data_IF_393676766713
#
_entry.id   IF_393676766713
#
_cell.length_a   1.000
_cell.length_b   1.000
_cell.length_c   1.000
_cell.angle_alpha   90.00
_cell.angle_beta   90.00
_cell.angle_gamma   90.00
#
_symmetry.space_group_name_H-M   'P 1'
#
loop_
_entity.id
_entity.type
_entity.pdbx_description
1 polymer ?
#
# COMPACT_ATOMS: atom_id res chain seq x y z
N UNK A 1 5.81 -23.57 -6.68
CA UNK A 1 5.33 -22.78 -7.62
C UNK A 1 4.19 -22.71 -8.25
N UNK A 2 3.49 -23.55 -8.54
CA UNK A 2 2.11 -23.62 -8.92
C UNK A 2 0.86 -23.25 -7.93
N UNK A 3 1.17 -23.45 -6.86
CA UNK A 3 0.54 -23.22 -5.32
C UNK A 3 0.15 -21.41 -5.44
N UNK A 4 1.34 -20.89 -5.46
CA UNK A 4 1.30 -19.25 -5.37
C UNK A 4 0.91 -18.66 -6.67
N UNK A 5 1.39 -19.16 -8.03
CA UNK A 5 0.31 -18.81 -9.20
C UNK A 5 -1.36 -19.12 -8.90
N UNK A 6 -1.63 -20.40 -8.39
CA UNK A 6 -3.30 -20.75 -7.85
C UNK A 6 -4.10 -19.35 -6.81
N UNK A 7 -3.04 -19.28 -6.05
CA UNK A 7 -3.66 -18.79 -5.02
C UNK A 7 -3.15 -17.03 -4.47
N UNK A 8 -2.05 -16.56 -5.27
CA UNK A 8 -1.54 -15.29 -5.05
C UNK A 8 -2.71 -14.03 -5.35
N UNK A 9 -3.70 -14.12 -5.80
CA UNK A 9 -4.85 -12.93 -5.80
C UNK A 9 -5.64 -12.84 -4.79
N UNK A 10 -5.71 -14.21 -3.90
CA UNK A 10 -6.22 -14.07 -2.44
C UNK A 10 -5.36 -13.63 -1.51
N UNK A 11 -4.16 -13.95 -1.52
CA UNK A 11 -3.03 -13.31 -0.89
C UNK A 11 -2.79 -11.78 -0.98
N UNK A 12 -3.13 -11.25 -2.60
CA UNK A 12 -3.18 -9.81 -2.65
C UNK A 12 -4.45 -8.89 -1.85
N UNK A 13 -5.58 -9.72 -2.11
CA UNK A 13 -6.34 -9.16 -1.73
C UNK A 13 -6.43 -9.48 0.01
N UNK A 14 -5.96 -10.31 0.44
CA UNK A 14 -5.56 -10.43 2.46
C UNK A 14 -4.52 -9.29 3.00
N UNK A 15 -3.83 -9.41 2.14
CA UNK A 15 -2.55 -8.36 1.99
C UNK A 15 -3.34 -7.05 2.10
N UNK A 16 -4.14 -6.87 0.97
CA UNK A 16 -4.69 -5.47 1.68
C UNK A 16 -5.92 -5.28 2.17
N UNK A 17 -6.39 -6.03 2.97
CA UNK A 17 -7.75 -6.62 3.64
C UNK A 17 -6.79 -5.98 5.35
N UNK A 18 -5.80 -6.85 5.27
CA UNK A 18 -4.68 -6.68 6.45
C UNK A 18 -4.33 -5.54 6.81
N UNK A 19 -3.58 -5.31 5.72
CA UNK A 19 -2.72 -4.13 5.98
C UNK A 19 -3.73 -2.55 6.42
N UNK A 20 -4.99 -2.42 5.50
CA UNK A 20 -6.22 -1.53 6.03
C UNK A 20 -6.54 -1.45 6.79
N UNK A 21 -7.04 -3.10 7.60
CA UNK A 21 -8.00 -2.78 8.55
C UNK A 21 -7.24 -2.80 10.09
N UNK A 22 -5.85 -3.36 9.59
CA UNK A 22 -4.89 -3.20 11.37
C UNK A 22 -5.10 -1.35 11.55
N UNK A 23 -4.92 -0.74 10.83
CA UNK A 23 -4.97 0.78 11.73
C UNK A 23 -6.29 1.01 12.53
N UNK A 24 -7.54 0.43 11.73
CA UNK A 24 -9.15 0.93 12.73
C UNK A 24 -9.12 -0.10 13.75
N UNK A 25 -8.83 -1.30 13.72
CA UNK A 25 -8.69 -2.41 14.78
C UNK A 25 -8.24 -1.92 16.00
N UNK A 26 -6.97 -1.86 15.41
CA UNK A 26 -5.81 -1.29 16.66
C UNK A 26 -6.22 0.15 17.26
N UNK A 27 -6.91 1.32 16.63
CA UNK A 27 -7.48 2.49 16.78
C UNK A 27 -7.90 2.38 17.95
N UNK A 28 -9.17 1.30 18.01
CA UNK A 28 -10.03 0.99 19.15
C UNK A 28 -9.27 0.30 20.53
N UNK A 29 -7.73 0.58 20.82
CA UNK A 29 -7.23 -0.27 21.65
C UNK A 29 -6.26 0.72 21.95
N UNK A 30 -6.14 2.50 21.14
CA UNK A 30 -5.42 3.38 21.30
C UNK A 30 -6.18 4.63 21.66
N UNK A 31 -5.98 4.91 23.06
CA UNK A 31 -7.46 5.91 23.24
C UNK A 31 -6.29 7.49 22.77
N UNK A 32 -5.42 7.47 23.15
CA UNK A 32 -4.54 8.86 22.94
C UNK A 32 -3.95 9.19 21.03
N UNK A 33 -4.70 7.95 20.26
CA UNK A 33 -4.54 8.03 18.97
C UNK A 33 -5.56 9.09 18.22
N UNK A 34 -5.46 10.21 17.87
CA UNK A 34 -6.26 10.77 16.90
C UNK A 34 -5.77 10.26 15.56
N UNK A 35 -6.97 9.34 14.94
CA UNK A 35 -7.18 8.96 13.30
C UNK A 35 -7.39 10.22 12.60
N UNK A 36 -7.52 11.46 13.26
CA UNK A 36 -7.34 12.49 11.82
C UNK A 36 -6.23 13.18 11.95
N UNK A 37 -5.75 13.24 13.22
CA UNK A 37 -4.27 14.42 13.17
C UNK A 37 -3.03 13.78 13.24
N UNK A 38 -3.06 12.71 13.17
CA UNK A 38 -1.69 11.34 13.39
C UNK A 38 -1.88 10.43 12.45
N UNK A 39 -0.55 10.42 12.00
CA UNK A 39 -0.12 9.39 11.08
C UNK A 39 -0.26 7.71 11.34
N UNK A 40 -0.26 6.91 10.83
CA UNK A 40 -0.95 5.27 10.97
C UNK A 40 0.45 4.60 11.45
N UNK A 41 1.62 5.56 11.24
CA UNK A 41 3.11 4.48 11.82
C UNK A 41 3.34 5.03 12.88
N UNK A 42 2.30 5.73 13.92
CA UNK A 42 2.11 6.02 15.28
C UNK A 42 2.23 5.36 15.97
N UNK A 43 0.96 4.12 15.11
CA UNK A 43 0.39 2.77 15.88
C UNK A 43 1.68 1.95 16.12
N UNK A 44 3.37 1.89 15.57
CA UNK A 44 4.27 1.31 15.20
C UNK A 44 5.35 2.09 16.82
N UNK A 45 5.07 3.32 17.16
CA UNK A 45 6.05 3.95 17.72
C UNK A 45 5.78 3.99 19.42
N UNK A 46 7.00 3.83 19.58
CA UNK A 46 7.66 3.02 21.19
C UNK A 46 7.04 2.94 22.67
N UNK A 47 6.39 3.92 22.21
CA UNK A 47 5.22 4.16 23.52
C UNK A 47 3.76 3.88 23.10
N UNK A 48 3.49 3.10 22.17
CA UNK A 48 2.21 2.63 21.55
C UNK A 48 1.56 1.47 22.30
N UNK A 49 0.38 1.48 23.05
CA UNK A 49 0.20 0.35 23.55
C UNK A 49 -0.19 -0.90 22.92
N UNK A 50 -0.49 -0.67 21.46
CA UNK A 50 -0.67 -1.35 20.72
C UNK A 50 0.55 -1.27 19.76
N UNK A 51 1.83 -1.65 19.91
CA UNK A 51 2.95 -1.39 18.91
C UNK A 51 2.90 -2.86 18.78
N UNK A 52 3.06 -3.88 19.81
CA UNK A 52 3.50 -5.36 19.21
C UNK A 52 2.47 -6.15 18.46
N UNK A 53 1.17 -5.37 18.47
CA UNK A 53 0.40 -6.25 17.61
C UNK A 53 0.36 -5.04 16.03
N UNK A 54 0.69 -3.80 16.27
CA UNK A 54 0.84 -3.20 15.10
C UNK A 54 1.94 -3.89 14.47
N UNK A 55 2.94 -4.00 14.87
CA UNK A 55 4.29 -4.53 13.88
C UNK A 55 3.92 -5.85 13.32
N UNK A 56 3.42 -6.70 14.22
CA UNK A 56 3.48 -8.08 13.81
C UNK A 56 2.35 -8.12 13.02
N UNK A 57 1.10 -7.58 12.33
CA UNK A 57 0.68 -7.26 11.45
C UNK A 57 1.21 -6.58 10.08
N UNK A 58 1.96 -5.05 10.69
CA UNK A 58 2.71 -4.89 9.28
C UNK A 58 3.35 -6.50 8.44
N UNK A 59 4.54 -6.97 9.57
CA UNK A 59 4.97 -8.20 8.95
C UNK A 59 4.40 -8.98 7.60
N UNK A 60 3.17 -9.39 8.23
CA UNK A 60 1.61 -10.63 8.18
C UNK A 60 1.50 -10.29 6.87
N UNK A 61 0.88 -8.45 6.66
CA UNK A 61 0.98 -7.78 5.57
C UNK A 61 1.76 -8.18 4.36
N UNK A 62 2.81 -7.39 4.44
CA UNK A 62 4.08 -7.90 3.79
C UNK A 62 4.24 -8.92 3.48
N UNK A 63 4.34 -10.08 4.15
CA UNK A 63 4.24 -11.35 3.69
C UNK A 63 3.55 -11.72 2.18
N UNK A 64 2.08 -11.46 2.52
CA UNK A 64 0.82 -11.44 2.10
C UNK A 64 1.03 -11.22 0.39
N UNK A 65 1.62 -9.88 0.76
CA UNK A 65 1.93 -9.03 -0.93
C UNK A 65 2.98 -9.54 -1.81
N UNK A 66 3.83 -10.05 -0.65
CA UNK A 66 5.03 -10.85 -1.23
C UNK A 66 4.78 -12.18 -1.91
N UNK A 67 4.04 -12.95 -1.12
CA UNK A 67 3.24 -14.39 -1.66
C UNK A 67 2.37 -13.76 -3.02
N UNK A 68 1.90 -13.05 -3.61
CA UNK A 68 1.64 -12.52 -4.07
C UNK A 68 1.70 -12.62 -5.49
N UNK A 69 3.42 -12.15 -5.57
CA UNK A 69 4.03 -11.36 -6.64
C UNK A 69 4.09 -12.71 -8.00
N UNK A 70 4.42 -13.89 -7.52
CA UNK A 70 4.28 -14.46 -8.86
C UNK A 70 3.36 -15.00 -9.68
N UNK A 71 1.68 -14.49 -8.78
CA UNK A 71 0.57 -14.42 -9.72
C UNK A 71 0.28 -13.70 -10.55
N UNK A 72 0.96 -12.19 -10.07
CA UNK A 72 0.74 -10.87 -10.30
C UNK A 72 1.93 -10.90 -12.03
N UNK A 73 3.28 -11.60 -11.66
CA UNK A 73 4.18 -11.56 -13.03
C UNK A 73 3.78 -12.44 -13.76
N UNK A 74 3.25 -13.41 -14.05
CA UNK A 74 2.93 -14.86 -14.49
C UNK A 74 1.79 -13.96 -15.18
N UNK A 75 0.41 -13.08 -14.86
CA UNK A 75 -0.42 -12.88 -15.70
C UNK A 75 -0.18 -11.70 -16.60
N UNK A 76 0.68 -10.99 -16.82
CA UNK A 76 1.25 -10.13 -18.17
C UNK A 76 2.61 -10.73 -18.71
N UNK A 77 3.34 -11.60 -18.24
CA UNK A 77 4.80 -11.90 -18.80
C UNK A 77 4.76 -12.46 -20.55
N UNK A 78 3.53 -12.92 -20.98
CA UNK A 78 3.09 -13.03 -22.05
C UNK A 78 2.94 -11.86 -22.86
N UNK A 79 2.52 -10.72 -22.32
CA UNK A 79 2.58 -9.35 -22.77
C UNK A 79 3.81 -8.60 -22.94
N UNK A 80 4.18 -8.34 -21.79
CA UNK A 80 5.67 -7.89 -21.68
C UNK A 80 6.29 -8.19 -20.23
N UNK A 81 7.53 -8.99 -20.22
CA UNK A 81 7.93 -9.26 -19.05
C UNK A 81 8.87 -8.13 -18.51
N UNK A 82 9.52 -7.31 -19.54
CA UNK A 82 9.53 -5.84 -18.29
C UNK A 82 8.66 -5.47 -17.54
N UNK A 83 7.27 -4.67 -18.23
CA UNK A 83 6.59 -4.54 -17.42
C UNK A 83 5.13 -5.57 -16.74
N UNK A 84 5.04 -6.84 -17.06
CA UNK A 84 5.08 -7.57 -15.58
C UNK A 84 6.02 -7.49 -14.63
N UNK A 85 7.44 -7.87 -14.82
CA UNK A 85 8.08 -7.63 -13.63
C UNK A 85 8.24 -6.14 -12.62
N UNK A 86 7.84 -4.37 -13.22
CA UNK A 86 7.80 -3.62 -12.67
C UNK A 86 6.33 -3.30 -12.09
N UNK A 87 5.48 -4.24 -12.38
CA UNK A 87 4.01 -4.51 -11.87
C UNK A 87 4.20 -5.07 -10.69
N UNK A 88 5.32 -6.27 -10.46
CA UNK A 88 5.23 -7.06 -9.55
C UNK A 88 6.33 -6.35 -8.37
N UNK A 89 7.39 -5.79 -9.23
CA UNK A 89 8.20 -4.67 -8.21
C UNK A 89 7.32 -3.31 -7.34
N UNK A 90 6.49 -3.21 -8.22
CA UNK A 90 5.71 -2.29 -7.51
C UNK A 90 4.59 -2.53 -6.17
N UNK A 91 4.22 -3.52 -6.28
CA UNK A 91 3.79 -4.57 -5.14
C UNK A 91 4.45 -4.88 -4.35
N UNK A 92 5.86 -4.83 -4.45
CA UNK A 92 7.31 -6.22 -3.57
C UNK A 92 7.69 -4.87 -2.86
N UNK A 93 7.70 -3.71 -3.53
CA UNK A 93 8.01 -2.12 -2.97
C UNK A 93 7.49 -1.62 -1.80
N UNK A 94 6.12 -1.80 -2.22
CA UNK A 94 4.91 -1.79 -0.94
C UNK A 94 4.84 -2.61 0.12
N UNK A 95 4.99 -3.95 -0.09
CA UNK A 95 4.84 -4.92 0.79
C UNK A 95 6.14 -5.55 1.79
N UNK A 96 7.55 -4.77 1.03
CA UNK A 96 8.46 -4.57 1.65
C UNK A 96 8.51 -3.50 2.40
N UNK A 97 8.40 -2.42 1.88
CA UNK A 97 9.12 -1.20 2.08
C UNK A 97 8.20 -0.48 2.88
N UNK A 98 6.90 -0.77 2.86
CA UNK A 98 5.88 -0.22 3.65
C UNK A 98 5.48 -0.85 4.67
N UNK A 99 5.43 -2.32 4.52
CA UNK A 99 4.49 -3.29 5.93
C UNK A 99 5.83 -3.99 6.07
N UNK A 100 6.94 -4.94 5.69
CA UNK A 100 7.23 -5.34 6.37
C UNK A 100 8.97 -4.44 7.27
N UNK A 101 8.99 -3.51 6.57
CA UNK A 101 10.02 -2.49 7.16
C UNK A 101 9.73 -1.50 8.22
N UNK A 102 8.29 -1.80 8.10
CA UNK A 102 7.14 -1.19 9.48
C UNK A 102 7.50 -1.65 10.53
N UNK A 103 7.16 -3.24 10.31
CA UNK A 103 7.13 -4.07 10.88
C UNK A 103 8.69 -4.46 12.06
N UNK A 104 9.59 -4.27 11.48
CA UNK A 104 10.70 -4.56 11.65
C UNK A 104 11.71 -3.37 12.25
N UNK A 105 11.52 -2.09 11.70
CA UNK A 105 12.32 -0.95 12.36
C UNK A 105 10.74 -0.11 12.80
N UNK A 106 11.03 -0.05 14.15
CA UNK A 106 10.21 1.20 15.03
C UNK A 106 10.52 2.41 14.68
N UNK A 107 9.16 3.17 14.72
CA UNK A 107 10.15 4.77 14.58
C UNK A 107 9.74 5.09 16.52
N UNK A 108 10.81 6.38 16.40
CA UNK A 108 10.88 7.06 17.48
C UNK A 108 10.19 8.49 16.99
N UNK A 109 8.86 8.96 17.84
CA UNK A 109 8.62 10.54 17.04
C UNK A 109 9.10 11.42 17.86
N UNK A 110 9.76 11.86 18.57
CA UNK A 110 10.87 12.66 18.90
C UNK A 110 12.10 12.78 18.05
N UNK A 111 12.34 13.82 16.83
CA UNK A 111 13.05 13.89 16.10
C UNK A 111 14.36 14.06 16.57
N UNK A 112 14.32 14.91 17.77
CA UNK A 112 15.89 14.49 18.37
C UNK A 112 16.28 13.56 18.73
N UNK A 113 15.93 12.16 19.02
CA UNK A 113 16.06 11.33 19.39
C UNK A 113 16.32 9.92 18.26
N UNK A 114 16.13 10.15 16.62
CA UNK A 114 15.95 9.53 15.39
C UNK A 114 16.96 8.41 15.19
N UNK A 115 16.75 7.46 15.52
CA UNK A 115 17.76 6.14 15.31
C UNK A 115 17.97 5.67 14.11
N UNK A 116 18.52 5.18 13.64
CA UNK A 116 19.13 3.86 12.65
C UNK A 116 17.40 3.44 12.04
N UNK A 117 16.85 2.73 13.09
CA UNK A 117 15.88 2.47 12.71
C UNK A 117 14.49 3.24 12.20
N UNK A 118 14.67 4.55 12.56
CA UNK A 118 13.52 5.64 11.88
C UNK A 118 14.23 5.71 10.56
N UNK A 119 15.18 6.01 10.59
CA UNK A 119 15.48 6.57 9.34
C UNK A 119 15.55 5.13 7.99
N UNK A 120 15.74 3.89 8.24
CA UNK A 120 14.93 3.08 7.82
C UNK A 120 13.59 2.70 7.38
N UNK A 121 12.95 2.87 8.54
CA UNK A 121 11.68 2.66 8.18
C UNK A 121 10.90 4.15 7.41
N UNK A 122 11.51 5.57 7.54
CA UNK A 122 11.14 7.01 7.23
C UNK A 122 11.42 6.61 4.98
N UNK A 123 12.60 5.88 5.28
CA UNK A 123 12.92 5.64 3.54
C UNK A 123 12.16 4.48 3.41
N UNK A 124 12.00 3.03 3.87
CA UNK A 124 11.20 1.97 3.41
C UNK A 124 9.62 2.64 3.46
N UNK A 125 9.37 3.00 4.05
CA UNK A 125 7.41 4.11 3.63
C UNK A 125 7.40 4.91 2.63
N UNK A 126 8.46 5.28 2.71
CA UNK A 126 8.40 6.23 1.42
C UNK A 126 8.31 5.70 -0.12
N UNK A 127 9.49 4.78 -0.14
CA UNK A 127 9.78 3.74 -1.24
C UNK A 127 8.37 2.98 -1.82
N UNK A 128 7.98 2.19 -0.26
CA UNK A 128 6.88 1.47 -0.33
C UNK A 128 5.47 2.09 -1.09
N UNK A 129 5.15 3.24 -0.75
CA UNK A 129 4.17 4.10 -1.11
C UNK A 129 4.31 4.25 -2.51
N UNK A 130 5.55 4.95 -2.51
CA UNK A 130 5.65 5.55 -4.45
C UNK A 130 5.70 4.13 -5.42
N UNK A 131 5.74 2.59 -4.39
CA UNK A 131 5.38 1.39 -5.23
C UNK A 131 3.90 1.91 -5.34
N UNK A 132 3.21 1.77 -4.26
CA UNK A 132 1.51 1.54 -4.48
C UNK A 132 0.52 2.51 -5.83
N UNK A 133 1.78 3.86 -5.73
CA UNK A 133 1.00 5.23 -6.20
C UNK A 133 1.26 4.50 -7.70
N UNK A 134 2.33 3.77 -8.28
CA UNK A 134 2.99 3.15 -9.59
C UNK A 134 2.40 2.25 -10.04
N UNK A 135 1.81 1.54 -9.27
CA UNK A 135 1.09 0.16 -9.43
C UNK A 135 -0.12 0.34 -10.73
N UNK A 136 -0.97 1.50 -10.10
CA UNK A 136 -2.19 1.50 -11.88
C UNK A 136 -1.18 1.78 -12.86
N UNK A 137 -0.57 2.35 -13.03
CA UNK A 137 0.62 3.00 -13.87
C UNK A 137 0.70 2.18 -14.85
N UNK A 138 1.50 1.13 -14.36
CA UNK A 138 1.77 -0.39 -15.13
C UNK A 138 0.74 -1.05 -15.80
N UNK A 139 -0.37 -1.28 -14.82
CA UNK A 139 -1.75 -1.65 -15.39
C UNK A 139 -2.54 -1.09 -16.43
N UNK A 140 -2.08 0.28 -16.41
CA UNK A 140 -2.60 1.29 -17.81
C UNK A 140 -1.55 0.31 -18.83
N UNK A 141 -0.74 0.65 -18.90
CA UNK A 141 0.44 0.30 -20.19
C UNK A 141 -0.03 -1.06 -20.45
N UNK A 142 -0.10 -1.96 -19.74
CA UNK A 142 0.27 -3.26 -19.93
C UNK A 142 -1.47 -3.86 -20.57
N UNK A 143 -2.59 -3.45 -19.73
CA UNK A 143 -3.64 -3.38 -20.49
C UNK A 143 -4.32 -2.67 -21.99
N UNK A 144 -3.11 -1.66 -22.76
CA UNK A 144 -3.33 -1.26 -23.31
C UNK A 144 -2.73 -2.12 -24.74
N UNK A 145 -1.66 -2.78 -24.08
CA UNK A 145 -1.16 -3.60 -25.10
C UNK A 145 -1.37 -4.55 -25.45
N UNK A 146 -2.94 -5.25 -24.38
CA UNK A 146 -3.60 -6.06 -24.80
C UNK A 146 -4.75 -5.77 -25.60
N UNK A 147 -4.70 -4.58 -25.71
CA UNK A 147 -6.19 -4.06 -26.67
C UNK A 147 -7.37 -3.76 -25.94
N UNK A 148 -7.19 -3.77 -24.35
CA UNK A 148 -7.90 -3.72 -23.53
C UNK A 148 -8.50 -2.70 -22.98
N UNK A 149 -9.14 -1.51 -23.68
CA UNK A 149 -8.81 -0.01 -23.67
C UNK A 149 -10.04 0.05 -22.41
N UNK A 150 -11.10 -0.48 -22.13
CA UNK A 150 -12.30 -0.46 -20.83
C UNK A 150 -11.11 -0.39 -19.96
N UNK A 151 -11.00 -1.97 -19.57
CA UNK A 151 -9.60 -2.16 -18.63
C UNK A 151 -8.65 -0.88 -18.55
N UNK A 152 -7.78 -0.59 -19.40
CA UNK A 152 -6.50 0.57 -19.08
C UNK A 152 -7.50 1.86 -18.59
N UNK A 153 -8.63 2.25 -19.10
CA UNK A 153 -9.65 3.63 -19.05
C UNK A 153 -9.81 3.60 -17.62
N UNK A 154 -10.15 2.42 -16.80
CA UNK A 154 -10.75 2.18 -15.72
C UNK A 154 -9.16 2.29 -14.62
N UNK A 155 -7.90 1.54 -14.71
CA UNK A 155 -7.08 2.07 -13.83
C UNK A 155 -6.61 3.06 -14.36
N UNK A 156 -6.65 3.85 -15.61
CA UNK A 156 -6.03 5.58 -15.64
C UNK A 156 -7.25 6.30 -14.66
N UNK A 157 -8.47 6.08 -14.55
CA UNK A 157 -9.58 6.78 -13.58
C UNK A 157 -9.05 6.90 -12.12
N UNK A 158 -8.86 5.95 -12.13
CA UNK A 158 -8.01 5.37 -10.55
C UNK A 158 -7.04 5.53 -10.01
N UNK A 159 -5.78 5.85 -10.83
CA UNK A 159 -4.57 6.79 -11.17
C UNK A 159 -4.89 7.86 -10.68
N UNK A 160 -5.60 9.00 -11.49
CA UNK A 160 -5.38 10.09 -11.42
C UNK A 160 -6.23 10.29 -9.59
N UNK A 161 -7.26 9.40 -9.65
CA UNK A 161 -7.58 9.90 -8.24
C UNK A 161 -6.69 9.62 -7.35
N UNK A 162 -5.58 9.10 -7.20
CA UNK A 162 -4.80 8.28 -6.29
C UNK A 162 -3.44 8.88 -6.88
N UNK A 163 -3.15 9.98 -7.26
CA UNK A 163 -2.39 11.07 -7.44
C UNK A 163 -2.79 12.48 -6.82
N UNK A 164 -3.70 12.11 -6.95
CA UNK A 164 -4.94 13.65 -6.58
C UNK A 164 -4.60 13.72 -4.79
N UNK A 165 -5.10 12.26 -4.88
CA UNK A 165 -5.41 12.11 -3.20
C UNK A 165 -3.76 12.21 -2.79
N UNK A 166 -2.82 11.76 -3.26
CA UNK A 166 -1.05 11.54 -2.95
C UNK A 166 -1.21 13.02 -3.00
N UNK A 167 -1.31 13.85 -3.64
CA UNK A 167 -0.93 15.03 -3.55
C UNK A 167 -1.68 16.35 -2.44
N UNK A 168 -2.95 15.60 -2.29
CA UNK A 168 -3.14 16.60 -1.10
C UNK A 168 -2.31 15.99 0.48
N UNK A 169 -2.54 14.57 0.01
CA UNK A 169 -1.38 14.29 1.37
C UNK A 169 0.23 14.18 1.78
N UNK A 170 0.42 14.88 0.40
CA UNK A 170 2.56 15.45 0.51
C UNK A 170 1.83 16.97 0.67
N UNK A 171 0.51 16.94 0.57
CA UNK A 171 1.07 19.30 0.90
C UNK A 171 0.57 18.62 2.26
N UNK A 172 -0.24 18.53 2.60
CA UNK A 172 -0.94 17.91 4.44
C UNK A 172 0.79 17.71 5.15
N UNK A 173 1.94 17.20 4.61
CA UNK A 173 3.04 17.11 5.14
C UNK A 173 4.18 18.10 5.37
N UNK A 174 3.94 19.30 4.72
CA UNK A 174 4.65 20.67 4.66
C UNK A 174 4.30 21.37 5.72
N UNK A 175 4.85 21.60 6.63
CA UNK A 175 4.43 22.43 7.51
C UNK A 175 4.50 23.86 7.30
N UNK A 176 4.89 24.31 6.50
CA UNK A 176 4.40 25.37 5.91
C UNK A 176 2.68 25.91 5.32
N UNK A 177 2.16 24.81 4.80
CA UNK A 177 1.06 24.73 4.15
C UNK A 177 -0.44 24.22 5.07
N UNK A 178 0.10 23.07 6.33
CA UNK A 178 -0.57 22.03 6.91
C UNK A 178 -1.63 23.10 7.92
N UNK A 179 -1.61 24.56 7.77
CA UNK A 179 -2.42 25.14 8.78
C UNK A 179 -3.72 24.89 8.31
N UNK A 180 -3.87 24.68 6.92
CA UNK A 180 -5.51 24.93 6.32
C UNK A 180 -6.02 23.80 6.64
N UNK A 181 -7.68 23.74 6.93
CA UNK A 181 -8.67 23.10 7.53
C UNK A 181 -9.02 21.85 7.70
N UNK A 182 -8.31 21.25 6.34
CA UNK A 182 -8.22 20.19 5.90
C UNK A 182 -6.68 19.40 6.03
N UNK A 183 -5.62 20.04 5.91
CA UNK A 183 -4.18 19.28 5.56
C UNK A 183 -3.71 19.41 7.30
N UNK A 184 -4.30 20.38 7.96
CA UNK A 184 -3.94 20.26 9.64
C UNK A 184 -4.72 19.03 10.19
N UNK A 185 -5.17 17.58 9.87
CA UNK A 185 -5.93 16.34 9.50
C UNK A 185 -4.86 15.46 8.38
N UNK A 186 -3.80 15.77 8.88
CA UNK A 186 -2.58 14.65 8.04
C UNK A 186 -2.73 13.36 7.99
N UNK A 187 -3.39 12.52 9.03
CA UNK A 187 -4.11 11.48 9.23
C UNK A 187 -5.03 11.09 8.62
N UNK A 188 -6.10 11.69 8.39
CA UNK A 188 -6.99 12.00 7.55
C UNK A 188 -6.52 11.60 5.94
N UNK A 189 -5.79 12.81 5.87
CA UNK A 189 -5.31 12.52 4.00
C UNK A 189 -5.02 11.57 3.91
N UNK A 190 -3.93 11.04 4.87
CA UNK A 190 -2.89 9.72 4.75
C UNK A 190 -4.10 8.60 4.60
N UNK A 191 -5.20 8.56 5.12
CA UNK A 191 -6.29 7.43 5.25
C UNK A 191 -6.86 7.09 3.83
N UNK A 192 -7.27 8.74 3.75
CA UNK A 192 -7.64 8.66 2.20
C UNK A 192 -7.04 8.24 1.12
N UNK A 193 -6.15 8.96 1.76
CA UNK A 193 -4.59 8.66 0.21
C UNK A 193 -4.52 6.54 0.07
N UNK A 194 -3.91 6.69 1.14
CA UNK A 194 -3.97 4.65 1.30
C UNK A 194 -5.32 4.19 1.02
N UNK A 195 -6.52 4.27 0.76
CA UNK A 195 -7.55 3.71 1.07
C UNK A 195 -7.79 3.81 -0.38
N UNK A 196 -7.94 5.12 -1.55
CA UNK A 196 -7.93 5.24 -3.04
C UNK A 196 -7.01 4.32 -3.54
N UNK A 197 -5.32 4.77 -3.13
CA UNK A 197 -4.61 3.68 -3.77
C UNK A 197 -4.50 2.15 -3.93
N UNK A 198 -5.47 1.56 -2.96
CA UNK A 198 -6.47 -0.03 -2.71
C UNK A 198 -6.80 -0.68 -3.29
N UNK A 199 -7.99 0.67 -4.06
CA UNK A 199 -8.95 0.50 -4.89
C UNK A 199 -8.30 -0.32 -6.06
N UNK A 200 -7.29 0.47 -6.78
CA UNK A 200 -6.40 -0.19 -7.88
C UNK A 200 -6.00 -2.03 -7.63
N UNK A 201 -5.49 -2.04 -6.65
CA UNK A 201 -5.62 -2.89 -6.58
C UNK A 201 -6.09 -4.42 -6.05
N UNK A 202 -7.64 -3.64 -5.14
CA UNK A 202 -8.26 -4.82 -5.51
C UNK A 202 -9.11 -4.80 -5.99
N UNK A 203 -9.47 -3.98 -7.20
CA UNK A 203 -10.53 -4.27 -8.78
C UNK A 203 -9.57 -5.24 -9.57
N UNK A 204 -8.22 -5.04 -9.40
CA UNK A 204 -7.17 -5.97 -9.86
C UNK A 204 -7.56 -7.58 -9.62
N UNK A 205 -7.26 -7.44 -8.18
CA UNK A 205 -7.09 -8.99 -7.36
C UNK A 205 -8.79 -9.60 -7.64
N UNK A 206 -9.60 -8.98 -7.29
CA UNK A 206 -10.98 -9.50 -7.72
C UNK A 206 -10.66 -9.54 -9.20
N UNK A 207 -10.60 -9.12 -10.62
CA UNK A 207 -10.80 -9.79 -11.58
C UNK A 207 -9.90 -10.46 -12.31
N UNK A 208 -8.93 -10.72 -11.39
CA UNK A 208 -7.88 -12.01 -11.59
C UNK A 208 -8.45 -13.87 -10.95
N UNK A 209 -9.47 -12.90 -9.78
CA UNK A 209 -10.20 -14.04 -9.05
C UNK A 209 -11.26 -14.88 -10.19
N UNK A 210 -12.15 -13.81 -10.40
CA UNK A 210 -13.58 -13.64 -11.22
C UNK A 210 -13.10 -14.82 -12.97
N UNK A 211 -11.77 -14.37 -13.06
CA UNK A 211 -11.29 -14.73 -14.61
C UNK A 211 -10.69 -15.55 -14.40
N UNK A 212 -10.03 -16.35 -13.31
CA UNK A 212 -9.60 -17.56 -13.11
C UNK A 212 -10.59 -18.32 -12.88
N UNK A 213 -11.78 -18.48 -12.08
CA UNK A 213 -12.80 -19.28 -11.78
C UNK A 213 -13.72 -19.45 -13.10
N UNK A 214 -13.70 -18.84 -13.79
CA UNK A 214 -14.29 -18.93 -15.58
C UNK A 214 -13.43 -19.46 -16.42
N UNK A 215 -12.60 -20.35 -15.73
CA UNK A 215 -11.16 -20.85 -16.78
C UNK A 215 -11.44 -22.56 -16.23
N UNK A 216 -11.76 -22.88 -15.38
CA UNK A 216 -11.70 -24.02 -14.35
C UNK A 216 -13.39 -24.94 -14.51
#
# INVERSE_FOLDING_TARGET
MLFLKKYGFYFLLLGVLSDFLTPYILGLFYPEMNQMTMVMSVFGDVASPVRGAFLVWSVVSGVLFVLALPAIYETFRATSRTLASLLALAIGLYGVGDCIFTGLFSIDTEQSTWTISTWIHNIGSGLGYAGFLIFPLFLIILYRKQGKARQSNIYLLLFIISLLSAGVYGLARIPTINDLPILNKIGFCQRISFFLNYVPIVVFAINQIKSSKNKA
#
